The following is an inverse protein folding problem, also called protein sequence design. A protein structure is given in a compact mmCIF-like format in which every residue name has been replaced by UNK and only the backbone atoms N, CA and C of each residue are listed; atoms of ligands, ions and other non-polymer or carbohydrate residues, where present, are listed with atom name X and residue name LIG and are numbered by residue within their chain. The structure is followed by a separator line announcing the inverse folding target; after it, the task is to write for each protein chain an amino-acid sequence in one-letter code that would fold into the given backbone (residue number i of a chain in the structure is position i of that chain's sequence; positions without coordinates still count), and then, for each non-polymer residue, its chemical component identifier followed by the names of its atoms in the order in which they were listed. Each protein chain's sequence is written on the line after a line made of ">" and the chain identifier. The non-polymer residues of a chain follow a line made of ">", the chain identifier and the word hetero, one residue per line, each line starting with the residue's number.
data_IF_620451740553
#
_entry.id   IF_620451740553
#
_cell.length_a   1.000
_cell.length_b   1.000
_cell.length_c   1.000
_cell.angle_alpha   90.00
_cell.angle_beta   90.00
_cell.angle_gamma   90.00
#
_symmetry.space_group_name_H-M   'P 1'
#
loop_
_entity.id
_entity.type
_entity.pdbx_description
1 polymer ?
#
# COMPACT_ATOMS: atom_id res chain seq x y z
N UNK A 1 8.47 23.97 4.94
CA UNK A 1 7.45 23.90 5.56
C UNK A 1 6.95 22.53 4.93
N UNK A 2 6.99 21.08 5.42
CA UNK A 2 6.80 19.84 4.63
C UNK A 2 5.23 19.87 4.32
N UNK A 3 4.69 19.77 3.07
CA UNK A 3 3.83 19.56 2.76
C UNK A 3 3.27 18.14 2.86
N UNK A 4 2.13 17.67 3.77
CA UNK A 4 2.07 16.56 4.48
C UNK A 4 1.21 15.69 3.37
N UNK A 5 0.71 16.53 2.33
CA UNK A 5 -0.30 15.92 1.63
C UNK A 5 0.30 16.09 0.11
N UNK A 6 1.66 15.92 0.00
CA UNK A 6 3.13 16.25 -0.95
C UNK A 6 4.24 15.67 -1.10
N UNK A 7 4.27 14.57 -0.05
CA UNK A 7 5.24 14.26 0.13
C UNK A 7 7.06 14.08 -0.49
N UNK A 8 7.69 14.30 -0.99
CA UNK A 8 8.77 14.22 -1.80
C UNK A 8 9.44 12.45 -1.10
N UNK A 9 10.21 11.40 -2.06
CA UNK A 9 10.25 10.65 -2.01
C UNK A 9 11.70 10.31 -0.92
N UNK A 10 12.15 11.41 -1.00
CA UNK A 10 13.09 11.70 0.22
C UNK A 10 12.49 11.94 1.83
N UNK A 11 11.36 12.43 1.61
CA UNK A 11 10.83 12.84 3.05
C UNK A 11 9.63 11.33 3.49
N UNK A 12 9.35 10.73 2.68
CA UNK A 12 8.43 9.29 2.61
C UNK A 12 10.03 8.33 3.45
N UNK A 13 10.82 8.29 2.43
CA UNK A 13 12.42 7.05 2.68
C UNK A 13 12.55 7.81 4.03
N UNK A 14 12.67 8.62 4.73
CA UNK A 14 12.93 9.41 5.92
C UNK A 14 12.30 8.58 7.20
N UNK A 15 10.98 9.07 6.88
CA UNK A 15 9.76 8.76 7.68
C UNK A 15 9.91 6.71 7.93
N UNK A 16 9.83 6.12 6.52
CA UNK A 16 9.51 5.05 6.26
C UNK A 16 11.05 3.86 7.37
N UNK A 17 12.02 4.93 7.57
CA UNK A 17 12.94 3.80 8.54
C UNK A 17 13.25 5.10 9.83
N UNK A 18 12.21 5.81 9.97
CA UNK A 18 12.75 6.52 11.91
C UNK A 18 11.77 5.45 12.25
N UNK A 19 12.07 5.17 13.66
CA UNK A 19 11.50 4.28 14.63
C UNK A 19 10.42 5.32 14.99
N UNK A 20 9.36 4.63 15.83
CA UNK A 20 8.01 5.62 16.16
C UNK A 20 8.19 6.89 15.33
N UNK A 21 8.00 6.93 13.66
CA UNK A 21 8.07 8.07 13.56
C UNK A 21 6.20 8.60 14.00
N UNK A 22 5.97 10.06 13.77
CA UNK A 22 4.75 10.79 13.74
C UNK A 22 4.33 10.70 12.47
N UNK A 23 3.05 10.91 12.31
CA UNK A 23 2.31 10.89 11.18
C UNK A 23 2.54 12.58 11.25
N UNK A 24 2.86 13.26 10.15
CA UNK A 24 2.97 14.91 9.64
C UNK A 24 1.57 15.59 10.25
N UNK A 25 2.20 16.59 10.37
CA UNK A 25 0.82 17.45 10.92
C UNK A 25 -0.59 17.80 10.26
N UNK A 26 -1.22 17.61 11.03
CA UNK A 26 -3.39 17.40 9.95
C UNK A 26 -2.96 16.63 9.03
N UNK A 27 -2.13 15.52 8.78
CA UNK A 27 -2.19 14.41 8.14
C UNK A 27 -2.50 13.06 8.99
N UNK A 28 -3.05 12.89 10.04
CA UNK A 28 -2.76 12.15 11.08
C UNK A 28 -3.87 10.68 10.76
N UNK A 29 -5.03 10.88 9.95
CA UNK A 29 -5.93 10.33 9.78
C UNK A 29 -6.02 9.73 8.48
N UNK A 30 -5.37 10.46 7.44
CA UNK A 30 -5.40 10.46 6.35
C UNK A 30 -4.18 10.16 5.26
N UNK A 31 -3.35 9.89 5.91
CA UNK A 31 -1.97 10.20 5.45
C UNK A 31 -1.34 9.09 4.60
N UNK A 32 -1.91 7.77 4.14
CA UNK A 32 -1.83 6.72 3.69
C UNK A 32 -3.12 7.22 1.93
N UNK A 33 -3.24 8.08 1.74
CA UNK A 33 -4.46 9.05 0.72
C UNK A 33 -2.67 9.84 -0.16
N UNK A 34 -2.42 10.53 1.20
CA UNK A 34 -1.34 10.88 0.07
C UNK A 34 0.27 9.90 0.09
N UNK A 35 0.57 8.87 0.62
CA UNK A 35 0.90 8.13 0.08
C UNK A 35 0.81 7.63 -0.91
N UNK A 36 -0.40 7.08 -1.69
CA UNK A 36 -0.87 6.06 -2.45
C UNK A 36 -0.92 7.19 -3.98
N UNK A 37 0.10 6.96 -4.61
CA UNK A 37 0.38 7.68 -6.02
C UNK A 37 0.67 6.58 -6.79
N UNK A 38 0.67 6.61 -8.24
CA UNK A 38 1.13 5.68 -9.38
C UNK A 38 2.94 6.30 -9.40
N UNK A 39 3.40 7.64 -8.98
CA UNK A 39 4.66 7.78 -8.83
C UNK A 39 5.33 7.38 -7.77
N UNK A 40 4.88 6.72 -6.91
CA UNK A 40 5.46 6.01 -5.14
C UNK A 40 5.46 4.71 -5.18
N UNK A 41 4.23 4.30 -6.13
CA UNK A 41 4.01 3.08 -5.59
C UNK A 41 4.88 1.25 -5.66
N UNK A 42 6.21 1.67 -6.67
CA UNK A 42 7.09 0.91 -6.51
C UNK A 42 7.89 0.95 -5.20
N UNK A 43 8.25 2.45 -4.74
CA UNK A 43 8.62 2.51 -3.81
C UNK A 43 7.79 1.83 -2.31
N UNK A 44 6.79 1.87 -2.39
CA UNK A 44 5.94 1.42 -1.19
C UNK A 44 5.97 -0.24 -1.28
N UNK A 45 6.07 -0.69 -2.45
CA UNK A 45 6.10 -2.19 -2.36
C UNK A 45 7.73 -2.59 -1.85
N UNK A 46 8.90 -2.01 -2.54
CA UNK A 46 9.54 -1.99 -1.42
C UNK A 46 9.79 -1.96 -0.37
N UNK A 47 9.51 -0.73 0.39
CA UNK A 47 9.25 -0.87 1.88
C UNK A 47 8.35 -1.21 2.76
N UNK A 48 7.25 -1.86 2.07
CA UNK A 48 6.29 -2.75 2.38
C UNK A 48 6.69 -4.76 2.61
N UNK A 49 7.99 -4.51 1.89
CA UNK A 49 8.69 -5.87 1.80
C UNK A 49 9.53 -5.77 2.13
N UNK A 50 10.40 -4.52 2.67
CA UNK A 50 11.54 -4.57 3.75
C UNK A 50 11.97 -4.76 5.09
N UNK A 51 12.12 -5.42 5.56
CA UNK A 51 12.36 -6.19 6.72
C UNK A 51 13.09 -5.02 8.22
N UNK A 52 14.13 -4.73 6.98
CA UNK A 52 14.31 -3.94 7.93
C UNK A 52 13.74 -2.01 8.02
N UNK A 53 12.74 -1.71 7.38
CA UNK A 53 11.71 -0.89 7.51
C UNK A 53 10.92 -0.71 8.70
N UNK A 54 11.03 -0.01 9.90
CA UNK A 54 9.64 -0.32 10.92
C UNK A 54 8.78 -0.08 10.53
N UNK A 55 8.02 1.05 9.57
CA UNK A 55 6.58 1.30 9.36
C UNK A 55 6.51 0.60 7.60
N UNK A 56 6.61 -0.64 7.77
CA UNK A 56 6.46 -1.34 6.71
C UNK A 56 5.22 -1.78 6.94
N UNK A 57 4.88 -1.79 7.77
CA UNK A 57 3.07 -2.55 8.04
C UNK A 57 1.86 -1.30 7.47
N UNK A 58 2.62 0.06 7.65
CA UNK A 58 1.53 1.55 7.17
C UNK A 58 1.67 1.07 5.31
N UNK A 59 2.82 0.73 5.23
CA UNK A 59 3.00 0.55 3.19
C UNK A 59 2.55 -0.62 3.27
N UNK A 60 2.21 -1.41 3.32
CA UNK A 60 1.43 -3.05 3.23
C UNK A 60 0.06 -2.11 3.46
N UNK A 61 -0.58 -1.19 3.92
CA UNK A 61 -2.05 -0.74 3.99
C UNK A 61 -2.23 0.42 2.66
N UNK A 62 -0.67 0.85 2.73
CA UNK A 62 -1.09 1.61 1.28
C UNK A 62 -1.19 0.73 -0.01
N UNK A 63 -0.46 -0.04 0.31
CA UNK A 63 -0.52 -1.22 -1.12
C UNK A 63 -2.13 -1.95 -1.12
N UNK A 64 -2.96 -2.60 -0.24
CA UNK A 64 -4.09 -2.55 -0.24
C UNK A 64 -5.19 -1.76 -0.68
N UNK A 65 -4.85 -0.04 0.27
CA UNK A 65 -5.61 1.39 -0.42
C UNK A 65 -6.05 1.39 -2.06
N UNK A 66 -4.58 1.28 -2.46
CA UNK A 66 -4.29 1.93 -3.98
C UNK A 66 -4.69 0.81 -4.63
N UNK A 67 -4.80 -0.61 -4.86
CA UNK A 67 -5.99 -1.90 -5.10
C UNK A 67 -7.04 -1.92 -5.15
N UNK A 68 -7.73 -1.54 -3.43
CA UNK A 68 -9.08 -1.07 -3.54
C UNK A 68 -9.54 -0.32 -4.01
N UNK A 69 -9.18 1.01 -4.13
CA UNK A 69 -9.24 2.43 -4.40
C UNK A 69 -9.65 2.20 -5.85
N UNK A 70 -8.68 1.52 -6.57
CA UNK A 70 -8.69 1.76 -8.25
C UNK A 70 -10.25 0.96 -8.43
N UNK A 71 -10.01 -0.23 -7.96
CA UNK A 71 -11.27 -1.18 -8.58
C UNK A 71 -12.92 -0.93 -8.02
N UNK A 72 -12.73 0.15 -6.50
CA UNK A 72 -14.03 0.60 -6.44
C UNK A 72 -14.76 1.93 -7.14
N UNK A 73 -13.63 2.44 -7.55
CA UNK A 73 -13.49 4.08 -8.25
C UNK A 73 -13.41 3.58 -9.73
N UNK A 74 -13.36 2.34 -10.24
CA UNK A 74 -13.43 2.16 -11.73
C UNK A 74 -12.49 2.28 -12.35
N UNK A 75 -10.83 2.55 -12.08
CA UNK A 75 -9.53 3.00 -12.33
C UNK A 75 -9.58 4.74 -13.09
N UNK A 76 -10.30 5.68 -12.46
CA UNK A 76 -9.88 6.97 -12.90
C UNK A 76 -8.47 7.15 -12.44
N UNK A 77 -8.48 7.35 -11.53
CA UNK A 77 -6.88 7.51 -10.96
C UNK A 77 -5.71 7.29 -11.55
N UNK A 78 -5.96 5.54 -11.87
CA UNK A 78 -4.94 4.86 -12.03
C UNK A 78 -4.97 3.95 -13.27
N UNK A 79 -3.29 3.52 -13.97
CA UNK A 79 -3.67 2.81 -15.54
C UNK A 79 -3.66 1.61 -14.89
N UNK A 80 -5.25 1.17 -15.20
CA UNK A 80 -5.07 -0.57 -14.86
C UNK A 80 -4.44 -1.54 -15.58
N UNK A 81 -3.83 -1.05 -17.23
CA UNK A 81 -2.57 -2.23 -17.27
C UNK A 81 -1.30 -1.94 -16.51
N UNK A 82 -1.42 -0.51 -16.44
CA UNK A 82 0.25 -0.57 -15.42
C UNK A 82 -0.24 -1.05 -14.01
N UNK A 83 -0.85 -0.83 -13.05
CA UNK A 83 -1.89 -1.70 -11.74
C UNK A 83 -1.53 -3.13 -11.90
N UNK A 84 -2.42 -3.84 -12.57
CA UNK A 84 -2.02 -5.02 -13.24
C UNK A 84 -0.80 -5.94 -13.31
N UNK A 85 -0.05 -4.92 -14.08
CA UNK A 85 1.11 -5.19 -14.41
C UNK A 85 2.18 -5.72 -13.46
N UNK A 86 1.96 -4.33 -12.53
CA UNK A 86 2.94 -4.32 -10.89
C UNK A 86 2.12 -5.41 -10.05
N UNK A 87 0.98 -5.28 -10.07
CA UNK A 87 0.79 -7.23 -9.15
C UNK A 87 0.96 -8.26 -9.82
N UNK A 88 1.21 -8.49 -11.03
CA UNK A 88 1.29 -9.87 -11.34
C UNK A 88 3.15 -10.27 -11.67
N UNK A 89 3.58 -9.22 -11.77
CA UNK A 89 4.90 -9.14 -11.18
C UNK A 89 5.47 -9.55 -9.32
N UNK A 90 4.50 -9.36 -8.97
CA UNK A 90 4.36 -9.54 -7.33
C UNK A 90 3.87 -11.03 -6.49
N UNK A 91 3.51 -11.73 -7.34
CA UNK A 91 2.51 -12.98 -7.34
C UNK A 91 3.52 -13.90 -6.67
N UNK A 92 5.20 -13.76 -7.18
CA UNK A 92 5.86 -14.97 -6.86
C UNK A 92 7.12 -13.95 -6.28
N UNK A 93 6.70 -12.81 -5.26
CA UNK A 93 7.77 -12.09 -4.62
C UNK A 93 7.92 -12.59 -3.69
N UNK A 94 9.72 -12.67 -3.04
CA UNK A 94 10.42 -13.47 -2.08
C UNK A 94 9.63 -13.30 -0.52
N UNK A 95 9.54 -11.95 -0.41
CA UNK A 95 8.25 -11.70 0.52
C UNK A 95 7.20 -12.10 0.64
N UNK A 96 7.05 -13.13 1.73
CA UNK A 96 4.90 -13.34 1.87
C UNK A 96 4.21 -12.55 2.04
N UNK A 97 4.09 -11.37 2.47
CA UNK A 97 3.33 -9.74 2.57
C UNK A 97 2.97 -9.63 1.26
N UNK A 98 3.82 -9.40 0.64
CA UNK A 98 4.02 -8.68 -0.99
C UNK A 98 3.39 -9.75 -1.76
N UNK A 99 3.74 -11.15 -1.40
CA UNK A 99 3.45 -12.17 -2.43
C UNK A 99 1.56 -12.59 -2.25
N UNK A 100 1.36 -12.45 -0.70
CA UNK A 100 0.18 -12.36 -0.73
C UNK A 100 -0.83 -11.23 -0.86
N UNK A 101 -0.27 -10.08 -0.93
CA UNK A 101 -1.20 -8.85 -1.45
C UNK A 101 -1.58 -8.77 -2.68
N UNK A 102 -0.52 -9.41 -3.49
CA UNK A 102 -0.21 -9.43 -5.21
C UNK A 102 -1.60 -10.60 -5.29
N UNK A 103 -1.53 -11.84 -4.92
CA UNK A 103 -2.89 -12.68 -4.64
C UNK A 103 -3.73 -12.25 -4.38
N UNK A 104 -4.08 -11.44 -3.52
CA UNK A 104 -5.57 -10.76 -3.34
C UNK A 104 -5.96 -9.96 -4.44
N UNK A 105 -4.95 -9.18 -4.58
CA UNK A 105 -5.24 -8.11 -5.30
C UNK A 105 -5.75 -8.74 -6.63
N UNK A 106 -5.20 -9.32 -7.34
CA UNK A 106 -5.37 -10.15 -8.30
C UNK A 106 -6.65 -10.79 -8.11
N UNK A 107 -6.86 -11.53 -7.09
CA UNK A 107 -8.66 -12.04 -7.20
C UNK A 107 -9.53 -10.76 -7.09
N UNK A 108 -9.34 -9.90 -6.25
CA UNK A 108 -10.31 -8.67 -6.26
C UNK A 108 -10.49 -8.28 -7.71
N UNK A 109 -9.35 -7.99 -8.53
CA UNK A 109 -9.76 -7.73 -9.68
C UNK A 109 -10.51 -8.62 -10.95
N UNK A 110 -10.09 -9.93 -10.61
CA UNK A 110 -11.26 -11.09 -11.38
C UNK A 110 -12.25 -11.03 -10.85
N UNK A 111 -13.14 -10.45 -9.76
CA UNK A 111 -14.14 -10.82 -9.35
C UNK A 111 -14.12 -9.14 -8.23
N UNK A 112 -14.67 -8.50 -9.14
CA UNK A 112 -14.89 -7.02 -8.87
C UNK A 112 -15.40 -6.76 -7.42
N UNK A 113 -16.79 -7.50 -7.73
CA UNK A 113 -18.25 -7.63 -7.15
C UNK A 113 -17.76 -7.86 -5.58
N UNK A 114 -16.65 -8.85 -5.12
CA UNK A 114 -16.05 -9.01 -3.66
C UNK A 114 -15.70 -7.79 -3.51
N UNK A 115 -15.28 -6.51 -3.74
CA UNK A 115 -15.34 -5.53 -3.04
C UNK A 115 -16.02 -5.31 -1.50
N UNK A 116 -14.64 -5.28 -0.59
CA UNK A 116 -15.31 -4.92 0.79
C UNK A 116 -14.11 -3.70 1.68
N UNK A 117 -14.88 -2.96 1.85
CA UNK A 117 -14.06 -1.67 2.11
C UNK A 117 -13.67 -1.27 3.31
N UNK A 118 -14.41 -2.11 4.46
CA UNK A 118 -13.36 -2.62 5.79
C UNK A 118 -12.00 -3.09 5.30
N UNK A 119 -12.23 -3.83 4.49
CA UNK A 119 -11.61 -4.92 4.27
C UNK A 119 -10.02 -4.69 3.22
N UNK A 120 -10.18 -3.79 3.02
CA UNK A 120 -8.89 -3.64 1.63
C UNK A 120 -8.49 -1.37 1.97
N UNK A 121 -10.26 -0.93 2.45
CA UNK A 121 -9.48 0.68 2.84
C UNK A 121 -9.30 1.02 4.04
N UNK A 122 -10.05 0.45 5.25
CA UNK A 122 -10.10 0.69 6.19
C UNK A 122 -8.85 -0.28 7.01
N UNK A 123 -8.23 -1.10 6.09
CA UNK A 123 -6.50 -1.98 6.35
C UNK A 123 -6.73 -3.40 7.72
N UNK A 124 -8.12 -3.81 7.26
CA UNK A 124 -8.58 -5.46 7.87
C UNK A 124 -7.32 -6.38 7.22
N UNK A 125 -7.52 -5.90 5.99
CA UNK A 125 -6.45 -7.12 5.04
C UNK A 125 -4.75 -7.07 5.36
N UNK A 126 -4.63 -5.81 5.55
CA UNK A 126 -3.11 -5.38 6.05
C UNK A 126 -2.64 -5.82 7.38
N UNK A 127 -3.72 -5.92 8.54
CA UNK A 127 -3.40 -6.40 9.70
C UNK A 127 -3.40 -7.82 9.85
N UNK A 128 -4.59 -8.42 9.05
CA UNK A 128 -4.48 -10.21 8.52
C UNK A 128 -2.84 -10.61 8.00
N UNK A 129 -2.46 -9.66 7.11
CA UNK A 129 -1.34 -10.19 6.23
C UNK A 129 -0.24 -10.16 7.32
N UNK A 130 -0.27 -8.89 8.18
CA UNK A 130 1.05 -8.40 9.04
C UNK A 130 0.94 -9.49 9.81
N UNK A 131 -0.28 -10.11 10.57
CA UNK A 131 -0.47 -11.25 11.94
C UNK A 131 0.15 -12.89 10.83
N UNK A 132 -0.31 -12.71 10.12
CA UNK A 132 -0.14 -14.15 9.86
C UNK A 132 1.44 -14.53 9.16
N UNK A 133 2.30 -13.42 8.88
CA UNK A 133 3.55 -13.17 8.31
C UNK A 133 4.58 -12.35 9.62
N UNK A 134 4.24 -12.70 10.70
CA UNK A 134 5.43 -11.53 11.78
C UNK A 134 6.54 -12.46 11.47
N UNK A 135 7.12 -10.44 11.36
CA UNK A 135 9.16 -11.26 10.99
C UNK A 135 10.24 -11.71 12.20
#
# INVERSE_FOLDING_TARGET
>A
MVDPWNPTHSELKDWAYTIDAEYPDGAEQDWELAVVDDANIDLVIEWAGDKNCPNRDFFLLCLYLYVGDAVRSNWPAFSQDIVVRLIKQNTEARNPRIREWAKQSLELIAHPRSFRYDLWCDGELAMKNCKAHPD
#
